data_IF_626613825136
#
_entry.id   IF_626613825136
#
_cell.length_a   1.000
_cell.length_b   1.000
_cell.length_c   1.000
_cell.angle_alpha   90.00
_cell.angle_beta   90.00
_cell.angle_gamma   90.00
#
_symmetry.space_group_name_H-M   'P 1'
#
loop_
_entity.id
_entity.type
_entity.pdbx_description
1 polymer ?
#
# COMPACT_ATOMS: atom_id res chain seq x y z
N UNK A 1 18.44 19.85 6.35
CA UNK A 1 19.26 18.62 6.69
C UNK A 1 19.70 17.69 5.13
N UNK A 2 18.49 17.63 4.48
CA UNK A 2 18.78 16.91 3.28
C UNK A 2 19.46 17.15 2.16
N UNK A 3 19.13 18.62 2.18
CA UNK A 3 20.03 19.29 1.06
C UNK A 3 21.70 19.10 1.24
N UNK A 4 21.94 19.52 2.81
CA UNK A 4 23.19 19.79 3.20
C UNK A 4 23.89 18.25 3.24
N UNK A 5 22.99 16.69 3.26
CA UNK A 5 23.96 15.79 3.27
C UNK A 5 24.21 15.37 2.02
N UNK A 6 22.92 15.77 1.31
CA UNK A 6 23.48 14.72 -0.29
C UNK A 6 23.67 16.19 -1.36
N UNK A 7 24.25 16.85 -1.01
CA UNK A 7 24.83 18.18 -1.48
C UNK A 7 26.59 17.70 -2.08
N UNK A 8 26.58 18.02 -3.94
CA UNK A 8 27.59 17.20 -4.66
C UNK A 8 27.55 15.98 -4.61
N UNK A 9 26.52 14.59 -4.30
CA UNK A 9 26.12 13.97 -4.82
C UNK A 9 25.53 13.19 -5.79
N UNK A 10 25.46 12.33 -6.78
CA UNK A 10 25.03 11.90 -8.15
C UNK A 10 24.46 11.12 -7.45
N UNK A 11 22.91 11.61 -8.00
CA UNK A 11 21.30 10.83 -7.52
C UNK A 11 21.06 10.31 -8.79
N UNK A 12 21.35 10.56 -9.95
CA UNK A 12 21.04 9.84 -11.19
C UNK A 12 20.50 8.55 -11.04
N UNK A 13 20.95 7.52 -9.99
CA UNK A 13 20.37 6.18 -9.90
C UNK A 13 19.17 6.02 -9.21
N UNK A 14 18.68 7.12 -8.72
CA UNK A 14 17.19 7.43 -7.79
C UNK A 14 16.71 8.48 -9.17
N UNK A 15 16.42 8.77 -9.96
CA UNK A 15 15.52 9.32 -10.88
C UNK A 15 15.56 8.37 -12.02
N UNK A 16 14.69 7.12 -11.80
CA UNK A 16 14.43 6.18 -12.68
C UNK A 16 13.87 6.45 -13.96
N UNK A 17 13.54 7.26 -14.52
CA UNK A 17 12.68 7.89 -15.36
C UNK A 17 13.48 8.75 -16.38
N UNK A 18 14.08 9.50 -15.69
CA UNK A 18 15.35 10.60 -16.13
C UNK A 18 14.73 11.65 -16.01
N UNK A 19 13.61 11.99 -15.28
CA UNK A 19 12.96 13.75 -15.32
C UNK A 19 13.63 14.99 -14.34
N UNK A 20 14.90 14.32 -13.58
CA UNK A 20 15.74 15.31 -13.29
C UNK A 20 14.99 15.15 -11.77
N UNK A 21 14.26 14.51 -11.29
CA UNK A 21 13.40 14.59 -9.92
C UNK A 21 13.69 13.02 -9.05
N UNK A 22 13.97 13.00 -8.43
CA UNK A 22 14.74 11.94 -7.09
C UNK A 22 13.13 10.70 -7.15
N UNK A 23 13.36 9.81 -7.30
CA UNK A 23 11.64 9.48 -7.48
C UNK A 23 11.40 8.68 -5.97
N UNK A 24 12.70 8.26 -4.96
CA UNK A 24 12.18 7.79 -3.92
C UNK A 24 13.21 8.31 -2.73
N UNK A 25 12.79 9.06 -2.10
CA UNK A 25 13.31 9.38 -0.42
C UNK A 25 12.72 8.82 0.68
N UNK A 26 13.46 8.48 1.51
CA UNK A 26 13.54 7.90 3.07
C UNK A 26 14.30 8.88 3.53
N UNK A 27 13.43 9.07 4.46
CA UNK A 27 14.63 9.43 5.79
C UNK A 27 14.05 8.47 6.95
N UNK A 28 15.15 8.38 7.93
CA UNK A 28 15.19 7.22 8.77
C UNK A 28 15.58 8.25 9.85
N UNK A 29 14.94 8.19 11.04
CA UNK A 29 15.47 8.58 12.21
C UNK A 29 15.42 7.64 13.85
N UNK A 30 16.07 8.18 14.47
CA UNK A 30 16.74 6.87 16.00
C UNK A 30 15.01 7.40 17.01
N UNK A 31 14.79 7.94 16.99
CA UNK A 31 13.86 8.49 17.89
C UNK A 31 12.34 7.56 17.79
N UNK A 32 11.69 7.71 19.14
CA UNK A 32 10.88 6.24 18.86
C UNK A 32 9.78 7.51 18.01
N UNK A 33 8.63 6.71 17.25
CA UNK A 33 8.00 6.92 16.54
C UNK A 33 6.76 7.42 17.83
N UNK A 34 6.01 8.83 16.98
CA UNK A 34 4.34 8.37 17.79
C UNK A 34 3.17 7.15 17.59
N UNK A 35 3.40 6.82 16.39
CA UNK A 35 2.77 5.31 16.55
C UNK A 35 3.40 4.38 17.34
N UNK A 36 4.56 4.12 17.74
CA UNK A 36 5.18 3.22 18.50
C UNK A 36 5.06 4.03 20.06
N UNK A 37 4.49 5.21 20.18
CA UNK A 37 4.55 5.17 21.76
C UNK A 37 5.44 6.34 22.10
N UNK A 38 5.94 6.91 21.79
CA UNK A 38 6.74 8.23 21.62
C UNK A 38 6.76 9.65 22.15
N UNK A 39 5.17 9.58 22.21
CA UNK A 39 4.34 10.96 22.73
C UNK A 39 3.77 11.82 21.37
N UNK A 40 2.99 12.50 21.76
CA UNK A 40 2.82 13.66 21.35
C UNK A 40 3.42 14.25 20.43
N UNK A 41 4.77 14.75 20.91
CA UNK A 41 5.75 15.60 19.99
C UNK A 41 6.90 14.69 19.22
N UNK A 42 6.59 13.12 19.38
CA UNK A 42 7.49 12.42 18.11
C UNK A 42 7.20 12.48 16.87
N UNK A 43 7.95 12.17 16.30
CA UNK A 43 7.51 12.30 14.12
C UNK A 43 6.33 11.02 14.22
N UNK A 44 5.61 11.04 13.73
CA UNK A 44 4.35 10.28 13.16
C UNK A 44 5.25 9.80 11.69
N UNK A 45 5.39 8.17 11.60
CA UNK A 45 5.86 7.88 10.13
C UNK A 45 4.69 8.43 8.84
N UNK A 46 4.98 8.90 7.98
CA UNK A 46 4.07 9.57 7.27
C UNK A 46 5.19 9.50 5.69
N UNK A 47 4.55 9.19 4.76
CA UNK A 47 4.81 10.60 3.22
C UNK A 47 4.22 11.69 2.92
N UNK A 48 4.97 12.46 2.37
CA UNK A 48 4.63 14.09 2.31
C UNK A 48 5.22 14.50 1.50
N UNK A 49 4.60 15.26 0.72
CA UNK A 49 5.06 16.32 -0.20
C UNK A 49 5.50 17.60 0.14
N UNK A 50 6.58 18.11 -0.42
CA UNK A 50 6.84 19.58 0.01
C UNK A 50 6.32 20.79 -0.63
N UNK A 51 5.80 21.35 -0.17
CA UNK A 51 5.58 22.53 -0.90
C UNK A 51 6.02 23.38 -1.58
N UNK A 52 7.46 23.24 -1.83
CA UNK A 52 8.51 23.86 -3.18
C UNK A 52 9.59 22.78 -2.67
N UNK A 53 9.65 21.97 -3.93
CA UNK A 53 10.72 21.04 -4.00
C UNK A 53 12.13 21.35 -4.22
N UNK A 54 13.19 20.67 -3.07
CA UNK A 54 14.16 21.09 -2.74
C UNK A 54 15.29 20.68 -4.04
N UNK A 55 16.05 21.47 -4.26
CA UNK A 55 17.22 21.52 -5.43
C UNK A 55 17.96 20.92 -4.69
N UNK A 56 18.65 19.52 -5.44
CA UNK A 56 20.14 19.30 -4.85
C UNK A 56 21.13 18.69 -6.35
N UNK A 57 21.99 19.76 -6.20
CA UNK A 57 22.46 19.86 -7.18
C UNK A 57 21.60 20.09 -8.73
N UNK A 58 21.41 19.12 -9.80
CA UNK A 58 20.52 18.73 -10.64
C UNK A 58 19.68 18.10 -10.71
N UNK A 59 19.66 17.61 -9.51
CA UNK A 59 17.96 17.05 -9.22
C UNK A 59 17.15 17.86 -8.79
N UNK A 60 16.16 17.56 -8.27
CA UNK A 60 14.66 18.10 -7.46
C UNK A 60 14.35 16.79 -6.51
N UNK A 61 14.15 16.79 -5.47
CA UNK A 61 13.43 16.33 -4.32
C UNK A 61 11.75 16.54 -4.09
N UNK A 62 10.86 16.13 -4.74
CA UNK A 62 9.50 16.73 -4.94
C UNK A 62 8.93 16.28 -3.64
N UNK A 63 9.02 14.80 -2.85
CA UNK A 63 8.23 14.54 -1.61
C UNK A 63 9.30 13.35 -0.47
N UNK A 64 8.82 12.98 0.23
CA UNK A 64 9.85 12.08 0.88
C UNK A 64 9.06 10.93 2.01
N UNK A 65 9.52 10.47 2.20
CA UNK A 65 8.89 9.51 3.52
C UNK A 65 9.58 9.57 4.69
N UNK A 66 9.15 9.37 5.93
CA UNK A 66 10.10 9.74 6.91
C UNK A 66 9.59 8.23 8.18
N UNK A 67 10.03 7.59 8.39
CA UNK A 67 9.58 6.46 9.39
C UNK A 67 10.74 6.42 10.78
N UNK A 68 10.54 5.97 11.86
CA UNK A 68 11.74 5.62 12.88
C UNK A 68 12.08 4.15 12.37
N UNK A 69 13.30 4.22 13.19
CA UNK A 69 13.89 3.24 12.92
C UNK A 69 13.65 1.97 13.58
N UNK A 70 12.10 2.55 14.58
CA UNK A 70 11.85 1.22 15.38
C UNK A 70 10.40 1.18 15.37
N UNK A 71 9.90 1.60 13.92
CA UNK A 71 8.89 1.71 13.46
C UNK A 71 8.20 0.21 12.88
N UNK A 72 9.70 -0.17 12.81
CA UNK A 72 9.25 -1.71 11.85
C UNK A 72 8.82 -1.89 10.55
N UNK A 73 9.69 -3.03 9.79
CA UNK A 73 10.05 -3.15 8.25
C UNK A 73 8.19 -2.63 7.54
N UNK A 74 7.19 -3.69 8.32
CA UNK A 74 5.88 -2.87 7.67
C UNK A 74 5.47 -1.16 7.79
N UNK A 75 5.80 -0.68 8.70
CA UNK A 75 5.52 0.94 8.40
C UNK A 75 6.20 1.62 7.37
N UNK A 76 7.44 1.38 7.91
CA UNK A 76 8.51 2.00 6.46
C UNK A 76 8.12 1.42 5.07
N UNK A 77 7.44 0.45 4.65
CA UNK A 77 7.16 -0.25 3.61
C UNK A 77 5.84 0.39 3.16
N UNK A 78 4.77 0.57 3.84
CA UNK A 78 3.92 1.49 3.61
C UNK A 78 3.57 2.59 3.80
N UNK A 79 4.51 3.74 3.89
CA UNK A 79 4.85 4.70 3.71
C UNK A 79 5.88 5.04 2.28
N UNK A 80 6.47 3.79 2.35
CA UNK A 80 7.04 3.68 0.49
C UNK A 80 6.05 3.59 -0.56
N UNK A 81 5.05 2.79 -0.24
CA UNK A 81 3.77 2.56 -1.44
C UNK A 81 3.41 3.83 -1.59
N UNK A 82 3.04 4.41 -0.91
CA UNK A 82 2.39 5.80 -0.97
C UNK A 82 2.93 6.79 -1.89
N UNK A 83 4.93 6.38 -1.85
CA UNK A 83 5.15 7.16 -3.34
C UNK A 83 5.46 6.03 -4.22
N UNK A 84 4.59 5.34 -4.63
CA UNK A 84 4.07 4.82 -5.58
C UNK A 84 2.87 4.67 -5.74
N UNK A 85 2.09 6.16 -5.32
CA UNK A 85 0.68 6.09 -5.70
C UNK A 85 -0.20 5.22 -5.14
N UNK A 86 0.16 3.97 -4.13
CA UNK A 86 -0.79 3.41 -3.05
C UNK A 86 -1.26 4.63 -2.10
N UNK A 87 -2.87 4.26 -1.91
CA UNK A 87 -4.13 4.63 -1.04
C UNK A 87 -3.87 3.77 0.65
N UNK A 88 -4.04 5.06 1.33
CA UNK A 88 -5.01 3.99 2.80
C UNK A 88 -6.11 3.21 2.48
N UNK A 89 -5.91 1.68 2.88
CA UNK A 89 -7.50 1.02 2.50
C UNK A 89 -8.25 0.74 4.24
N UNK A 90 -8.06 1.96 4.80
CA UNK A 90 -8.82 1.70 6.02
C UNK A 90 -9.67 3.80 6.12
N UNK A 91 -10.19 3.62 7.10
CA UNK A 91 -10.94 4.80 7.64
C UNK A 91 -9.80 5.86 8.11
N UNK A 92 -9.18 6.65 7.57
CA UNK A 92 -8.02 7.39 8.16
C UNK A 92 -8.69 8.84 9.07
N UNK A 93 -9.86 8.96 9.10
CA UNK A 93 -10.38 9.39 10.07
C UNK A 93 -10.79 9.05 11.34
N UNK A 94 -11.30 7.54 11.49
CA UNK A 94 -11.56 7.02 12.70
C UNK A 94 -13.32 7.33 12.48
N UNK A 95 -13.77 7.82 12.10
CA UNK A 95 -15.33 8.12 12.14
C UNK A 95 -16.71 6.63 12.25
N UNK A 96 -15.64 5.69 12.20
CA UNK A 96 -16.85 4.12 12.44
C UNK A 96 -15.59 3.45 12.83
N UNK A 97 -16.22 2.59 14.23
CA UNK A 97 -15.42 1.97 14.41
C UNK A 97 -14.85 0.88 13.91
N UNK A 98 -13.34 0.30 14.53
CA UNK A 98 -12.90 -0.78 13.84
C UNK A 98 -13.60 -2.13 13.22
N UNK A 99 -14.63 -2.48 14.46
CA UNK A 99 -15.41 -3.81 14.25
C UNK A 99 -16.74 -3.34 13.45
N UNK A 100 -17.00 -1.79 13.22
CA UNK A 100 -17.89 -2.42 12.08
C UNK A 100 -17.08 -1.71 10.05
N UNK A 101 -16.35 -1.37 10.44
CA UNK A 101 -15.74 -1.33 8.97
C UNK A 101 -13.79 -0.56 9.64
N UNK A 102 -12.86 -2.11 8.93
CA UNK A 102 -11.21 -1.98 9.23
C UNK A 102 -10.99 -2.09 7.72
N UNK A 103 -11.48 -1.55 6.99
CA UNK A 103 -10.88 -1.40 5.14
C UNK A 103 -10.76 -2.82 4.85
N UNK A 104 -9.57 -3.13 4.39
CA UNK A 104 -8.87 -4.62 4.16
C UNK A 104 -8.06 -5.83 5.19
N UNK A 105 -8.12 -4.84 6.23
CA UNK A 105 -7.79 -4.94 8.27
C UNK A 105 -6.18 -5.66 7.95
N UNK A 106 -5.89 -6.75 8.13
CA UNK A 106 -5.02 -7.52 8.38
C UNK A 106 -4.19 -8.22 6.96
N UNK A 107 -5.10 -8.01 5.92
CA UNK A 107 -4.85 -8.73 4.23
C UNK A 107 -3.96 -7.97 3.46
N UNK A 108 -3.99 -6.43 3.76
CA UNK A 108 -3.23 -5.65 2.80
C UNK A 108 -2.19 -4.52 4.06
N UNK A 109 -0.95 -4.34 3.23
CA UNK A 109 -0.15 -3.58 4.07
C UNK A 109 -0.99 -2.21 3.65
N UNK A 110 -1.44 -2.01 2.90
CA UNK A 110 -1.99 -0.24 2.75
C UNK A 110 -3.30 0.02 4.10
N UNK A 111 -2.74 -1.06 4.96
CA UNK A 111 -4.31 -1.21 6.10
C UNK A 111 -4.05 -1.63 6.93
N UNK A 112 -4.49 -2.55 8.13
CA UNK A 112 -3.66 -2.61 9.09
C UNK A 112 -2.87 -4.00 9.29
N UNK A 113 -2.34 -4.35 7.69
CA UNK A 113 -1.43 -5.44 8.04
C UNK A 113 -0.07 -5.17 7.76
N UNK A 114 0.09 -3.60 7.62
CA UNK A 114 1.30 -3.23 8.31
C UNK A 114 2.06 -3.69 9.43
N UNK A 115 1.03 -3.83 10.50
CA UNK A 115 1.18 -4.17 11.88
C UNK A 115 1.35 -5.49 11.85
N UNK A 116 1.02 -6.59 10.91
CA UNK A 116 1.25 -8.04 11.26
C UNK A 116 2.83 -8.36 11.49
N UNK A 117 2.63 -9.24 12.78
CA UNK A 117 3.91 -9.99 13.13
C UNK A 117 4.34 -8.85 14.23
N UNK A 118 3.97 -7.59 14.56
CA UNK A 118 4.31 -6.30 15.22
C UNK A 118 5.18 -5.29 14.39
N UNK A 119 4.53 -5.06 13.11
CA UNK A 119 5.32 -4.65 12.31
C UNK A 119 6.59 -5.24 11.11
N UNK A 120 7.33 -6.32 11.95
CA UNK A 120 8.02 -7.56 11.13
C UNK A 120 7.74 -8.36 9.96
N UNK A 121 6.42 -8.44 10.23
CA UNK A 121 6.40 -9.52 9.06
C UNK A 121 4.76 -8.91 8.32
N UNK A 122 4.80 -7.72 7.48
CA UNK A 122 3.49 -7.12 7.14
C UNK A 122 3.15 -8.25 5.89
N UNK A 123 1.67 -7.86 5.71
CA UNK A 123 1.62 -8.73 4.93
C UNK A 123 1.25 -8.07 3.51
N UNK A 124 1.55 -8.93 2.18
CA UNK A 124 1.35 -8.59 1.22
C UNK A 124 0.98 -7.58 0.13
N UNK A 125 0.75 -6.64 -0.85
CA UNK A 125 -0.17 -5.60 -1.03
C UNK A 125 -1.42 -6.80 -1.43
N UNK A 126 -2.47 -6.27 -1.48
CA UNK A 126 -3.50 -6.60 -2.30
C UNK A 126 -3.33 -6.74 -3.95
N UNK A 127 -4.60 -7.33 -4.99
CA UNK A 127 -4.26 -7.60 -5.90
C UNK A 127 -4.85 -5.85 -6.73
N UNK A 128 -5.10 -5.61 -6.47
CA UNK A 128 -5.74 -3.79 -6.67
C UNK A 128 -4.70 -2.69 -6.17
N UNK A 129 -3.92 -3.28 -5.16
CA UNK A 129 -3.38 -2.25 -4.92
C UNK A 129 -2.02 -2.66 -5.78
N UNK A 130 -1.28 -3.48 -5.89
CA UNK A 130 -0.46 -3.78 -6.65
C UNK A 130 -0.24 -3.82 -8.49
N UNK A 131 -1.38 -3.70 -8.94
CA UNK A 131 -1.75 -3.32 -9.98
C UNK A 131 -1.66 -1.75 -10.08
N UNK A 132 -2.20 -1.04 -9.13
CA UNK A 132 -2.40 0.56 -8.46
C UNK A 132 -1.04 0.81 -8.93
N UNK A 133 0.00 0.48 -8.31
CA UNK A 133 1.42 0.56 -8.30
C UNK A 133 2.74 0.45 -9.45
N UNK A 134 1.37 -0.17 -10.20
CA UNK A 134 1.86 -0.93 -11.58
C UNK A 134 3.05 -1.75 -11.70
N UNK A 135 2.89 -3.15 -10.58
CA UNK A 135 3.31 -3.96 -10.17
C UNK A 135 3.60 -5.16 -10.93
N UNK A 136 2.51 -4.97 -11.75
CA UNK A 136 2.07 -6.09 -13.23
C UNK A 136 2.12 -8.01 -12.55
N UNK A 137 1.54 -7.71 -11.73
CA UNK A 137 1.35 -8.99 -10.61
C UNK A 137 -0.18 -9.68 -10.77
N UNK A 138 -0.69 -9.37 -12.05
CA UNK A 138 -2.16 -9.72 -12.39
C UNK A 138 -2.06 -9.92 -14.00
N UNK A 139 -3.02 -11.08 -14.18
CA UNK A 139 -3.37 -11.75 -15.14
C UNK A 139 -4.72 -11.36 -15.37
N UNK A 140 -5.16 -10.67 -16.58
CA UNK A 140 -6.65 -10.27 -16.81
C UNK A 140 -7.45 -11.36 -17.62
N UNK A 141 -8.27 -11.92 -17.10
CA UNK A 141 -9.35 -13.34 -17.97
C UNK A 141 -10.12 -12.55 -18.51
N UNK A 142 -9.48 -13.19 -20.13
CA UNK A 142 -11.24 -13.17 -21.02
C UNK A 142 -12.80 -14.05 -20.73
N UNK A 143 -13.22 -13.44 -20.23
CA UNK A 143 -14.72 -13.85 -19.52
C UNK A 143 -15.65 -14.52 -20.79
N UNK A 144 -15.29 -14.28 -22.20
CA UNK A 144 -15.63 -15.12 -23.33
C UNK A 144 -15.06 -16.25 -23.49
N UNK A 145 -14.17 -16.48 -23.29
CA UNK A 145 -13.35 -17.09 -23.35
C UNK A 145 -12.96 -18.48 -22.43
N UNK A 146 -13.23 -17.99 -21.19
CA UNK A 146 -12.83 -18.47 -20.20
C UNK A 146 -11.67 -19.29 -19.90
N UNK A 147 -11.86 -20.14 -18.53
CA UNK A 147 -9.99 -21.57 -18.84
C UNK A 147 -10.25 -21.92 -17.50
N UNK A 148 -9.13 -22.78 -17.14
CA UNK A 148 -8.65 -23.13 -16.07
C UNK A 148 -7.02 -22.45 -15.85
N UNK A 149 -7.27 -22.07 -14.76
CA UNK A 149 -5.95 -21.37 -14.32
C UNK A 149 -5.24 -21.53 -12.73
N UNK A 150 -4.24 -21.75 -12.83
CA UNK A 150 -3.39 -21.98 -11.80
C UNK A 150 -2.66 -20.77 -10.96
N UNK A 151 -3.32 -20.36 -9.92
CA UNK A 151 -2.68 -19.83 -9.08
C UNK A 151 -1.66 -19.62 -8.10
N UNK A 152 -0.48 -18.80 -7.82
CA UNK A 152 0.66 -19.44 -6.75
C UNK A 152 0.14 -18.15 -5.58
N UNK A 153 0.42 -18.57 -4.61
CA UNK A 153 0.97 -17.41 -3.16
C UNK A 153 1.40 -16.57 -3.66
N UNK A 154 0.71 -15.15 -3.70
CA UNK A 154 1.05 -14.23 -4.20
C UNK A 154 2.69 -13.57 -3.39
N UNK A 155 2.64 -14.15 -1.98
CA UNK A 155 4.52 -14.12 -1.52
C UNK A 155 5.22 -14.56 -2.19
N UNK A 156 4.94 -15.76 -2.67
CA UNK A 156 6.33 -16.68 -3.38
C UNK A 156 6.24 -15.90 -4.54
N UNK A 157 5.91 -15.17 -5.22
CA UNK A 157 6.07 -14.57 -6.66
C UNK A 157 4.57 -14.72 -7.50
N UNK A 158 3.70 -15.74 -6.68
CA UNK A 158 2.16 -16.15 -7.71
C UNK A 158 1.39 -14.32 -8.44
N UNK A 159 0.76 -14.89 -8.96
CA UNK A 159 0.00 -13.49 -9.66
C UNK A 159 -1.31 -13.84 -9.13
N UNK A 160 -2.27 -12.90 -9.48
CA UNK A 160 -3.43 -12.55 -9.29
C UNK A 160 -4.46 -12.81 -10.34
N UNK A 161 -5.51 -12.89 -10.24
CA UNK A 161 -6.27 -13.23 -11.69
C UNK A 161 -7.24 -11.63 -11.90
N UNK A 162 -7.20 -11.16 -12.75
CA UNK A 162 -8.20 -9.52 -13.08
C UNK A 162 -9.57 -10.29 -13.88
N UNK A 163 -10.30 -9.95 -13.06
CA UNK A 163 -11.88 -9.91 -14.34
C UNK A 163 -12.09 -8.73 -14.20
N UNK A 164 -12.39 -8.06 -15.08
CA UNK A 164 -13.31 -6.62 -15.31
C UNK A 164 -14.46 -6.87 -15.55
N UNK A 165 -15.60 -6.92 -14.60
CA UNK A 165 -16.80 -6.83 -14.83
C UNK A 165 -17.66 -5.42 -15.42
N UNK A 166 -17.43 -4.05 -15.01
CA UNK A 166 -17.53 -3.35 -15.59
C UNK A 166 -15.94 -2.27 -15.72
N UNK A 167 -16.72 -0.90 -16.64
CA UNK A 167 -15.39 -0.38 -16.78
C UNK A 167 -14.63 0.70 -15.52
N UNK A 168 -13.92 -0.03 -15.01
CA UNK A 168 -13.32 0.82 -14.09
C UNK A 168 -13.61 -0.41 -12.39
N UNK A 169 -14.33 -1.31 -12.85
CA UNK A 169 -14.70 -2.33 -12.17
C UNK A 169 -13.86 -3.55 -12.24
N UNK A 170 -13.41 -3.98 -11.08
CA UNK A 170 -12.74 -5.35 -11.78
C UNK A 170 -12.86 -6.29 -9.87
N UNK A 171 -12.98 -7.56 -10.18
CA UNK A 171 -12.84 -8.00 -9.35
C UNK A 171 -11.51 -9.17 -9.58
N UNK A 172 -10.94 -9.11 -8.59
CA UNK A 172 -9.25 -9.76 -8.58
C UNK A 172 -9.90 -11.27 -7.57
N UNK A 173 -8.59 -12.12 -7.69
CA UNK A 173 -8.41 -13.22 -6.91
C UNK A 173 -7.18 -13.73 -7.47
N UNK A 174 -6.45 -13.78 -5.33
CA UNK A 174 -5.47 -14.38 -4.96
C UNK A 174 -5.41 -15.18 -4.19
N UNK A 175 -4.30 -15.44 -4.40
CA UNK A 175 -3.87 -16.86 -3.49
C UNK A 175 -3.10 -16.01 -2.18
N UNK A 176 -3.27 -15.94 -0.83
CA UNK A 176 -2.87 -15.89 0.02
C UNK A 176 -1.84 -17.22 0.61
N UNK A 177 -0.66 -16.92 0.82
CA UNK A 177 0.10 -18.04 1.33
C UNK A 177 0.03 -18.36 3.12
N UNK A 178 0.92 -18.95 3.60
CA UNK A 178 1.41 -18.98 4.75
C UNK A 178 3.05 -19.12 5.18
N UNK A 179 3.72 -18.49 3.88
CA UNK A 179 5.42 -18.34 4.09
C UNK A 179 4.94 -16.47 3.42
N UNK A 180 6.64 -16.33 4.10
CA UNK A 180 7.08 -14.91 3.88
C UNK A 180 6.30 -13.88 4.94
N UNK A 181 6.26 -12.65 3.93
CA UNK A 181 5.35 -11.55 3.95
C UNK A 181 3.92 -12.09 4.48
N UNK A 182 3.36 -12.93 4.05
CA UNK A 182 2.09 -13.38 4.22
C UNK A 182 1.84 -14.53 5.91
N UNK A 183 2.95 -14.78 6.56
CA UNK A 183 3.40 -16.07 7.58
C UNK A 183 2.08 -14.96 8.75
N UNK A 184 2.31 -14.20 9.00
CA UNK A 184 0.83 -13.55 9.61
C UNK A 184 -0.18 -13.41 9.33
N UNK A 185 -0.56 -13.66 8.53
CA UNK A 185 -2.44 -13.32 7.71
C UNK A 185 -2.76 -13.78 8.83
N UNK A 186 -4.51 -13.49 9.31
CA UNK A 186 -5.13 -14.31 9.85
C UNK A 186 -5.63 -15.52 9.59
N UNK A 187 -5.09 -15.91 8.01
CA UNK A 187 -5.56 -17.11 7.37
C UNK A 187 -4.63 -16.98 6.14
N UNK A 188 -5.06 -18.36 5.41
CA UNK A 188 -4.65 -18.56 3.77
C UNK A 188 -5.49 -19.12 3.26
N UNK A 189 -5.51 -18.49 2.17
CA UNK A 189 -6.31 -19.93 0.93
C UNK A 189 -6.60 -18.50 -0.48
N UNK A 190 -7.74 -18.41 -1.29
CA UNK A 190 -8.36 -18.16 -2.01
C UNK A 190 -9.11 -16.21 -1.38
N UNK A 191 -7.98 -15.08 -1.71
CA UNK A 191 -8.95 -13.86 -1.34
C UNK A 191 -9.94 -13.79 -2.51
N UNK A 192 -10.86 -13.22 -2.31
CA UNK A 192 -11.50 -12.28 -3.74
C UNK A 192 -11.41 -10.99 -3.10
N UNK A 193 -11.18 -9.53 -3.90
CA UNK A 193 -11.64 -8.62 -3.99
C UNK A 193 -12.28 -7.65 -4.82
N UNK A 194 -13.21 -6.82 -4.35
CA UNK A 194 -14.25 -6.30 -5.80
C UNK A 194 -13.29 -4.86 -5.56
N UNK A 195 -12.68 -4.13 -6.58
CA UNK A 195 -12.10 -2.81 -6.83
C UNK A 195 -13.05 -1.97 -8.06
N UNK A 196 -13.51 -0.75 -7.74
CA UNK A 196 -14.69 0.38 -8.57
C UNK A 196 -13.52 1.80 -8.27
N UNK A 197 -13.33 1.76 -9.18
CA UNK A 197 -12.70 2.93 -9.82
C UNK A 197 -13.15 4.69 -9.45
N UNK A 198 -14.55 3.60 -9.83
CA UNK A 198 -15.56 5.06 -9.19
C UNK A 198 -16.14 5.82 -7.80
N UNK A 199 -15.43 4.72 -7.45
CA UNK A 199 -15.97 4.71 -5.41
C UNK A 199 -14.37 5.67 -5.21
N UNK A 200 -15.09 6.12 -3.74
CA UNK A 200 -13.83 6.89 -2.90
C UNK A 200 -13.50 8.01 -2.90
N UNK A 201 -12.08 8.91 -2.67
CA UNK A 201 -11.59 10.23 -3.42
C UNK A 201 -10.59 9.88 -3.16
N UNK A 202 -9.84 9.62 -4.53
CA UNK A 202 -7.99 8.97 -4.46
C UNK A 202 -7.72 10.76 -4.31
N UNK A 203 -7.89 11.47 -5.01
CA UNK A 203 -7.12 12.70 -4.44
C UNK A 203 -6.51 13.17 -3.03
N UNK A 204 -7.61 12.71 -2.09
CA UNK A 204 -7.55 13.69 -0.66
C UNK A 204 -7.02 11.75 -0.03
N UNK A 205 -6.74 10.94 -0.49
CA UNK A 205 -6.40 9.56 0.08
C UNK A 205 -7.29 8.67 0.89
N UNK A 206 -8.92 9.50 0.35
CA UNK A 206 -10.21 8.64 1.23
C UNK A 206 -10.80 7.46 0.34
N UNK A 207 -10.35 6.69 0.11
CA UNK A 207 -10.65 5.78 -0.89
C UNK A 207 -11.61 4.62 -0.28
N UNK A 208 -11.28 4.39 1.24
CA UNK A 208 -11.77 3.17 2.04
C UNK A 208 -12.29 3.81 3.42
N UNK A 209 -12.61 5.28 3.19
CA UNK A 209 -13.65 5.50 4.67
C UNK A 209 -14.49 5.62 4.91
N UNK A 210 -15.87 4.85 3.64
CA UNK A 210 -17.12 4.66 3.96
C UNK A 210 -17.07 3.13 3.22
N UNK A 211 -17.87 2.03 4.05
CA UNK A 211 -17.64 0.87 3.09
C UNK A 211 -19.18 0.59 2.03
N UNK A 212 -20.20 1.45 2.04
CA UNK A 212 -20.65 1.77 0.84
C UNK A 212 -20.12 2.68 0.19
N UNK A 213 -18.83 3.02 -0.13
CA UNK A 213 -18.15 4.09 -1.45
C UNK A 213 -17.05 3.25 -1.09
N UNK A 214 -16.42 2.24 -0.86
CA UNK A 214 -15.15 2.00 -0.67
C UNK A 214 -14.73 1.80 -2.25
N UNK A 215 -13.26 2.40 -2.43
CA UNK A 215 -12.61 1.64 -3.94
C UNK A 215 -12.20 0.69 -3.97
N UNK A 216 -11.92 -0.22 -2.59
CA UNK A 216 -11.59 -1.85 -2.76
C UNK A 216 -12.11 -2.54 -1.91
N UNK A 217 -12.99 -3.61 -1.44
CA UNK A 217 -13.09 -4.58 -0.51
C UNK A 217 -13.09 -5.91 -0.59
N UNK A 218 -13.04 -6.48 0.42
CA UNK A 218 -13.09 -8.44 0.67
C UNK A 218 -14.72 -8.51 0.20
N UNK A 219 -14.64 -9.24 -0.87
CA UNK A 219 -15.65 -10.04 -0.87
C UNK A 219 -16.10 -11.01 0.21
N UNK A 220 -16.39 -11.28 1.34
CA UNK A 220 -16.61 -12.00 1.85
C UNK A 220 -17.77 -13.84 1.76
N UNK A 221 -17.43 -14.89 2.21
CA UNK A 221 -17.60 -15.69 1.44
C UNK A 221 -19.28 -15.92 2.44
N UNK A 222 -19.46 -15.82 3.36
CA UNK A 222 -20.59 -16.00 3.74
C UNK A 222 -21.70 -15.03 3.54
N UNK A 223 -21.12 -13.87 2.91
CA UNK A 223 -21.89 -12.84 2.56
C UNK A 223 -22.46 -11.33 4.06
N UNK A 224 -21.90 -11.75 4.92
CA UNK A 224 -21.62 -10.79 6.03
C UNK A 224 -20.73 -9.63 5.59
N UNK A 225 -21.17 -8.33 5.03
CA UNK A 225 -19.84 -7.46 4.85
C UNK A 225 -19.76 -6.73 6.23
N UNK A 226 -19.73 -7.63 7.22
CA UNK A 226 -19.41 -6.58 8.99
C UNK A 226 -18.00 -7.03 9.73
#
# INVERSE_FOLDING_TARGET
AAEALLSGSDLSRWDFDGDGTVDRMLILHSGLAQESGGGANAIWSHMSWLDEPLSIGDWSVSHYTIASLDSGIGTVVHEMLHQMGAHDLYDVHSDLPSSSWNGLGDWDIMASGNWNGNGAVPSMPGAATLDLIGAKRSTVVDTDIGGSFVVGPISDGGISLAIEIAPGETIWITLRGDSGFDSALPGHGIIVEHSDDNNGNAPDNLVNTDPDNAWVKIIEADGDDG
#
